data_IF_697509646045
#
_entry.id   IF_697509646045
#
_cell.length_a   1.000
_cell.length_b   1.000
_cell.length_c   1.000
_cell.angle_alpha   90.00
_cell.angle_beta   90.00
_cell.angle_gamma   90.00
#
_symmetry.space_group_name_H-M   'P 1'
#
loop_
_entity.id
_entity.type
_entity.pdbx_description
1 polymer ?
#
# COMPACT_ATOMS: atom_id res chain seq x y z
N UNK A 1 -9.31 -1.97 -18.92
CA UNK A 1 -9.62 -2.80 -17.59
C UNK A 1 -8.81 -1.54 -16.83
N UNK A 2 -7.49 -1.67 -17.14
CA UNK A 2 -6.81 -1.17 -15.86
C UNK A 2 -7.21 0.25 -15.14
N UNK A 3 -7.29 1.33 -15.83
CA UNK A 3 -7.86 2.51 -15.60
C UNK A 3 -9.46 2.14 -13.96
N UNK A 4 -10.15 1.31 -14.37
CA UNK A 4 -11.42 0.61 -13.57
C UNK A 4 -10.72 -0.02 -12.63
N UNK A 5 -9.39 -0.61 -12.78
CA UNK A 5 -8.81 -0.93 -11.36
C UNK A 5 -8.44 0.13 -10.36
N UNK A 6 -7.75 0.99 -11.14
CA UNK A 6 -7.33 2.20 -10.80
C UNK A 6 -8.21 3.02 -10.07
N UNK A 7 -9.60 2.95 -10.67
CA UNK A 7 -10.84 3.75 -9.32
C UNK A 7 -11.31 2.91 -8.19
N UNK A 8 -10.87 2.00 -8.56
CA UNK A 8 -11.19 1.25 -7.72
C UNK A 8 -10.26 1.46 -6.28
N UNK A 9 -9.07 1.30 -6.76
CA UNK A 9 -7.75 1.66 -6.00
C UNK A 9 -7.81 3.09 -5.19
N UNK A 10 -8.31 4.57 -6.10
CA UNK A 10 -8.66 5.55 -5.46
C UNK A 10 -9.84 5.70 -4.48
N UNK A 11 -11.02 4.77 -4.92
CA UNK A 11 -11.97 4.47 -4.32
C UNK A 11 -11.72 4.19 -2.77
N UNK A 12 -10.91 2.81 -2.82
CA UNK A 12 -9.82 2.29 -1.49
C UNK A 12 -9.26 3.28 -0.78
N UNK A 13 -8.69 4.15 -1.31
CA UNK A 13 -7.76 5.44 -0.59
C UNK A 13 -8.71 6.49 -0.24
N UNK A 14 -9.88 6.35 -0.16
CA UNK A 14 -10.86 8.00 -0.10
C UNK A 14 -11.67 6.58 1.52
N UNK A 15 -11.14 5.94 1.33
CA UNK A 15 -11.31 4.82 2.39
C UNK A 15 -13.38 4.37 2.34
N UNK A 16 -14.04 4.21 1.25
CA UNK A 16 -15.52 3.53 0.79
C UNK A 16 -14.75 2.29 0.66
N UNK A 17 -14.91 1.50 1.50
CA UNK A 17 -14.08 0.10 1.25
C UNK A 17 -15.21 -0.57 0.76
N UNK A 18 -16.26 -0.64 1.46
CA UNK A 18 -17.56 -1.64 0.78
C UNK A 18 -17.78 -1.09 -1.37
N UNK A 19 -17.72 -0.35 -1.52
CA UNK A 19 -17.53 0.21 -2.89
C UNK A 19 -16.81 -0.26 -3.77
N UNK A 20 -15.24 -0.18 -3.44
CA UNK A 20 -14.31 -0.25 -3.93
C UNK A 20 -14.28 -2.30 -4.22
N UNK A 21 -14.54 -3.31 -2.70
CA UNK A 21 -14.48 -4.38 -2.95
C UNK A 21 -15.60 -4.64 -3.73
N UNK A 22 -16.53 -3.75 -3.98
CA UNK A 22 -18.31 -4.23 -4.96
C UNK A 22 -17.63 -4.04 -6.57
N UNK A 23 -16.54 -3.20 -7.20
CA UNK A 23 -16.08 -2.76 -7.80
C UNK A 23 -14.76 -3.58 -8.08
N UNK A 24 -13.57 -4.32 -7.54
CA UNK A 24 -12.81 -4.88 -7.87
C UNK A 24 -13.55 -6.49 -7.82
N UNK A 25 -14.69 -6.71 -7.30
CA UNK A 25 -15.30 -8.17 -7.62
C UNK A 25 -15.67 -8.67 -8.91
N UNK A 26 -16.42 -7.24 -9.14
CA UNK A 26 -17.20 -7.31 -10.49
C UNK A 26 -15.92 -6.72 -12.00
N UNK A 27 -15.19 -6.60 -11.17
CA UNK A 27 -14.10 -6.52 -12.10
C UNK A 27 -13.27 -7.75 -12.81
N UNK A 28 -13.19 -8.45 -11.39
CA UNK A 28 -12.22 -10.11 -11.47
C UNK A 28 -13.63 -11.13 -12.45
N UNK A 29 -14.57 -10.96 -12.42
CA UNK A 29 -15.68 -11.16 -13.00
C UNK A 29 -15.80 -11.16 -14.80
N UNK A 30 -15.21 -9.59 -15.04
CA UNK A 30 -15.30 -9.56 -16.61
C UNK A 30 -13.53 -9.74 -17.10
N UNK A 31 -12.66 -9.27 -16.13
CA UNK A 31 -11.51 -9.68 -16.94
C UNK A 31 -11.11 -11.08 -16.88
N UNK A 32 -11.77 -12.39 -16.14
CA UNK A 32 -12.22 -13.78 -16.60
C UNK A 32 -12.60 -13.91 -18.27
N UNK A 33 -13.63 -13.09 -18.52
CA UNK A 33 -14.25 -13.11 -19.65
C UNK A 33 -13.62 -13.02 -21.26
N UNK A 34 -12.54 -11.83 -20.71
CA UNK A 34 -11.46 -11.45 -21.37
C UNK A 34 -9.97 -12.01 -21.30
N UNK A 35 -9.50 -13.11 -20.71
CA UNK A 35 -8.49 -13.26 -19.98
C UNK A 35 -7.42 -12.30 -19.83
N UNK A 36 -8.08 -11.67 -18.76
CA UNK A 36 -7.08 -10.44 -18.55
C UNK A 36 -6.77 -10.63 -17.27
N UNK A 37 -5.70 -11.49 -17.23
CA UNK A 37 -4.88 -12.61 -15.75
C UNK A 37 -4.21 -11.39 -14.24
N UNK A 38 -3.48 -10.05 -15.48
CA UNK A 38 -2.90 -9.24 -14.57
C UNK A 38 -3.85 -8.37 -13.90
N UNK A 39 -5.03 -7.89 -14.48
CA UNK A 39 -5.91 -7.25 -13.76
C UNK A 39 -6.59 -8.36 -13.00
N UNK A 40 -6.89 -9.47 -12.94
CA UNK A 40 -7.23 -10.38 -12.24
C UNK A 40 -6.48 -10.16 -10.83
N UNK A 41 -5.26 -10.52 -10.87
CA UNK A 41 -3.99 -10.33 -9.63
C UNK A 41 -4.04 -8.95 -9.79
N UNK A 42 -4.21 -7.75 -10.33
CA UNK A 42 -4.35 -6.75 -9.21
C UNK A 42 -5.80 -6.25 -8.44
N UNK A 43 -6.83 -6.60 -8.86
CA UNK A 43 -7.93 -6.97 -8.10
C UNK A 43 -7.55 -7.60 -6.76
N UNK A 44 -7.40 -8.81 -7.02
CA UNK A 44 -7.23 -9.34 -5.70
C UNK A 44 -5.89 -8.83 -4.63
N UNK A 45 -5.00 -8.18 -5.20
CA UNK A 45 -4.05 -7.89 -4.35
C UNK A 45 -4.64 -6.33 -4.11
N UNK A 46 -5.58 -5.46 -4.08
CA UNK A 46 -6.19 -4.50 -4.08
C UNK A 46 -7.01 -4.63 -3.20
N UNK A 47 -7.78 -5.80 -3.01
CA UNK A 47 -8.85 -6.54 -2.33
C UNK A 47 -7.86 -7.05 -0.83
N UNK A 48 -6.83 -7.21 -0.66
CA UNK A 48 -6.03 -8.08 0.13
C UNK A 48 -5.51 -6.61 1.38
N UNK A 49 -4.99 -5.57 -0.06
CA UNK A 49 -4.60 -4.35 0.55
C UNK A 49 -5.54 -3.47 1.62
N UNK A 50 -7.21 -3.37 1.25
CA UNK A 50 -8.01 -3.17 2.26
C UNK A 50 -8.37 -4.11 3.69
N UNK A 51 -8.15 -5.45 3.52
CA UNK A 51 -8.51 -6.31 4.56
C UNK A 51 -6.98 -5.89 5.34
N UNK A 52 -6.03 -5.55 4.67
CA UNK A 52 -4.13 -5.29 5.75
C UNK A 52 -4.66 -4.10 6.21
N UNK A 53 -4.93 -3.18 5.56
CA UNK A 53 -4.99 -1.70 6.36
C UNK A 53 -6.11 -1.55 7.92
N UNK A 54 -7.52 -2.65 7.60
CA UNK A 54 -8.23 -3.02 8.92
C UNK A 54 -7.62 -3.95 9.95
N UNK A 55 -6.27 -3.99 9.63
CA UNK A 55 -5.41 -5.35 10.65
C UNK A 55 -5.73 -6.64 9.84
N UNK A 56 -6.56 -7.13 9.19
CA UNK A 56 -7.11 -8.72 8.79
C UNK A 56 -6.06 -8.97 8.34
N UNK A 57 -4.51 -9.48 8.35
CA UNK A 57 -3.56 -9.91 7.62
C UNK A 57 -3.73 -11.60 7.18
N UNK A 58 -4.43 -12.36 7.94
CA UNK A 58 -5.18 -13.39 8.33
C UNK A 58 -5.78 -13.23 6.95
N UNK A 59 -6.61 -12.61 6.53
CA UNK A 59 -7.74 -13.07 5.22
C UNK A 59 -6.60 -12.44 3.97
N UNK A 60 -5.60 -11.17 4.05
CA UNK A 60 -5.25 -10.55 3.39
C UNK A 60 -4.10 -11.52 2.62
N UNK A 61 -3.38 -12.20 3.50
CA UNK A 61 -2.94 -13.46 2.68
C UNK A 61 -3.48 -14.52 1.74
N UNK A 62 -4.22 -14.55 1.82
CA UNK A 62 -5.08 -15.33 1.23
C UNK A 62 -5.52 -14.71 0.27
N UNK A 63 -5.69 -13.74 -0.02
CA UNK A 63 -5.88 -12.61 -1.79
C UNK A 63 -4.81 -12.64 -2.17
N UNK A 64 -3.58 -12.07 -1.52
CA UNK A 64 -1.94 -11.97 -2.20
C UNK A 64 -1.82 -13.52 -3.19
N UNK A 65 -1.92 -14.49 -2.28
CA UNK A 65 -1.62 -15.84 -2.79
C UNK A 65 -2.68 -15.99 -4.31
N UNK A 66 -3.76 -15.54 -4.03
CA UNK A 66 -4.93 -15.89 -5.42
C UNK A 66 -4.64 -14.83 -6.68
N UNK A 67 -4.31 -13.71 -6.00
CA UNK A 67 -3.63 -12.90 -6.43
C UNK A 67 -2.17 -13.38 -7.66
N UNK A 68 -1.25 -13.54 -6.78
CA UNK A 68 -0.23 -14.26 -7.33
C UNK A 68 -0.36 -15.38 -8.48
N UNK A 69 -1.37 -16.18 -8.03
CA UNK A 69 -1.68 -17.68 -8.47
C UNK A 69 -2.99 -17.14 -9.71
N UNK A 70 -2.92 -16.18 -10.04
CA UNK A 70 -3.74 -16.12 -11.16
C UNK A 70 -2.85 -15.52 -12.47
N UNK A 71 -1.98 -15.65 -12.41
CA UNK A 71 -0.39 -14.95 -13.35
C UNK A 71 -0.08 -16.41 -13.59
N UNK A 72 -0.13 -16.45 -15.35
CA UNK A 72 0.82 -17.37 -16.12
C UNK A 72 2.26 -17.77 -15.74
N UNK A 73 3.44 -16.63 -15.91
CA UNK A 73 4.46 -16.84 -15.53
C UNK A 73 5.01 -15.42 -14.96
N UNK A 74 4.14 -15.10 -13.48
CA UNK A 74 4.36 -14.22 -12.28
C UNK A 74 6.67 -13.69 -12.61
N UNK A 75 7.24 -14.39 -13.08
CA UNK A 75 8.86 -14.01 -12.43
C UNK A 75 9.51 -14.04 -13.87
N UNK A 76 8.74 -14.80 -14.54
CA UNK A 76 9.49 -14.44 -16.44
C UNK A 76 8.77 -13.21 -17.61
N UNK A 77 7.52 -12.81 -16.86
CA UNK A 77 7.16 -11.84 -18.35
C UNK A 77 7.74 -10.64 -18.27
N UNK A 78 7.98 -10.83 -19.74
CA UNK A 78 8.27 -8.87 -20.02
C UNK A 78 7.23 -8.13 -20.13
N UNK A 79 5.82 -8.43 -19.82
CA UNK A 79 4.88 -7.55 -19.80
C UNK A 79 4.78 -6.63 -18.64
N UNK A 80 4.88 -5.40 -18.60
CA UNK A 80 4.74 -4.36 -17.68
C UNK A 80 4.20 -4.31 -16.15
N UNK A 81 2.56 -4.84 -16.98
CA UNK A 81 1.61 -5.15 -16.52
C UNK A 81 1.48 -6.41 -15.40
N UNK A 82 2.17 -7.25 -16.39
CA UNK A 82 2.09 -8.71 -15.34
C UNK A 82 2.91 -8.47 -14.09
N UNK A 83 4.62 -8.25 -14.76
CA UNK A 83 5.11 -7.59 -13.70
C UNK A 83 4.84 -6.60 -12.14
N UNK A 84 4.25 -5.99 -12.59
CA UNK A 84 3.74 -5.09 -11.66
C UNK A 84 2.69 -5.76 -10.56
N UNK A 85 1.51 -6.88 -11.37
CA UNK A 85 0.76 -7.41 -10.51
C UNK A 85 1.21 -8.99 -9.62
N UNK A 86 2.57 -8.80 -10.54
CA UNK A 86 3.05 -10.30 -9.60
C UNK A 86 3.83 -9.42 -8.90
N UNK A 87 4.87 -8.25 -8.89
CA UNK A 87 5.64 -7.81 -7.55
C UNK A 87 4.26 -7.08 -6.58
N UNK A 88 3.22 -6.77 -6.82
CA UNK A 88 2.17 -6.39 -5.89
C UNK A 88 1.68 -7.19 -4.65
N UNK A 89 1.35 -8.88 -5.72
CA UNK A 89 0.97 -10.13 -4.83
C UNK A 89 1.99 -10.17 -4.24
N UNK A 90 3.25 -10.03 -4.58
CA UNK A 90 4.99 -10.65 -3.86
C UNK A 90 4.83 -9.81 -2.12
N UNK A 91 4.71 -8.24 -2.59
CA UNK A 91 4.93 -7.07 -1.71
C UNK A 91 3.86 -7.38 -0.53
N UNK A 92 2.41 -7.37 -1.41
CA UNK A 92 1.19 -8.11 -0.30
C UNK A 92 1.62 -9.16 1.02
N UNK A 93 2.10 -10.30 0.14
CA UNK A 93 2.47 -11.62 1.04
C UNK A 93 3.49 -11.03 2.01
N UNK A 94 4.69 -9.77 1.47
CA UNK A 94 5.79 -9.88 2.32
C UNK A 94 5.16 -8.79 3.90
N UNK A 95 4.13 -7.65 3.13
CA UNK A 95 3.34 -6.94 4.27
C UNK A 95 2.83 -7.45 5.29
N UNK A 96 1.90 -8.80 5.08
CA UNK A 96 0.58 -9.70 5.56
C UNK A 96 1.79 -10.37 6.45
N UNK A 97 3.35 -11.40 5.96
CA UNK A 97 4.20 -11.81 6.81
C UNK A 97 4.44 -10.87 8.18
N UNK A 98 4.96 -10.35 7.75
CA UNK A 98 5.26 -8.85 8.38
C UNK A 98 4.31 -8.16 9.85
N UNK A 99 2.84 -8.24 8.93
CA UNK A 99 2.05 -8.26 10.33
C UNK A 99 1.61 -9.51 11.29
N UNK A 100 1.97 -10.86 10.91
CA UNK A 100 1.94 -11.35 11.40
C UNK A 100 3.29 -11.81 12.33
N UNK A 101 3.88 -10.98 12.62
CA UNK A 101 5.09 -11.23 12.96
C UNK A 101 6.45 -12.40 12.49
N UNK A 102 5.95 -12.89 10.93
CA UNK A 102 6.92 -13.52 10.42
C UNK A 102 8.03 -13.30 9.70
N UNK A 103 9.12 -12.06 10.59
CA UNK A 103 9.97 -11.45 9.54
C UNK A 103 10.67 -12.14 8.68
N UNK A 104 11.56 -13.32 9.10
CA UNK A 104 12.01 -13.98 7.97
C UNK A 104 11.49 -14.21 6.73
N UNK A 105 9.80 -14.92 6.84
CA UNK A 105 9.39 -15.31 5.76
C UNK A 105 9.25 -13.50 4.70
N UNK A 106 8.65 -12.44 5.64
CA UNK A 106 8.36 -11.34 4.82
C UNK A 106 10.04 -10.77 4.41
N UNK A 107 11.05 -11.10 5.20
CA UNK A 107 12.59 -10.39 4.30
C UNK A 107 12.70 -11.50 2.91
N UNK A 108 12.39 -12.60 3.12
CA UNK A 108 12.80 -13.21 1.90
C UNK A 108 11.65 -13.22 0.65
N UNK A 109 10.43 -13.28 1.03
CA UNK A 109 9.35 -12.38 -0.01
C UNK A 109 9.61 -10.76 -0.63
N UNK A 110 10.28 -9.47 0.23
CA UNK A 110 10.60 -8.57 -0.31
C UNK A 110 12.07 -8.82 -0.97
N UNK A 111 13.13 -9.86 -0.64
CA UNK A 111 14.06 -10.04 -1.38
C UNK A 111 13.66 -10.89 -3.05
N UNK A 112 12.68 -11.54 -2.95
CA UNK A 112 12.33 -12.19 -4.07
C UNK A 112 11.27 -10.90 -5.09
N UNK A 113 11.06 -10.00 -4.77
CA UNK A 113 10.19 -8.79 -5.19
C UNK A 113 11.10 -8.39 -5.66
N UNK A 114 12.46 -7.82 -5.07
CA UNK A 114 13.31 -6.77 -5.92
C UNK A 114 14.33 -7.80 -6.83
N UNK A 115 14.06 -8.78 -6.97
CA UNK A 115 14.37 -9.80 -8.31
C UNK A 115 13.63 -9.71 -9.70
N UNK A 116 11.98 -9.44 -9.31
CA UNK A 116 11.37 -8.94 -10.90
C UNK A 116 11.73 -7.73 -11.08
N UNK A 117 12.66 -6.84 -10.82
CA UNK A 117 12.79 -5.54 -11.48
C UNK A 117 14.49 -5.55 -11.58
N UNK A 118 15.63 -6.28 -10.37
CA UNK A 118 16.62 -6.49 -10.21
C UNK A 118 17.43 -6.95 -11.86
N UNK A 119 17.51 -6.07 -13.02
CA UNK A 119 18.57 -6.87 -14.08
C UNK A 119 17.33 -6.40 -15.54
N UNK A 120 16.20 -5.51 -15.35
CA UNK A 120 15.27 -5.66 -16.22
C UNK A 120 14.93 -3.60 -16.01
N UNK A 121 16.25 -2.56 -17.12
CA UNK A 121 15.52 -1.42 -17.41
C UNK A 121 14.81 -1.30 -18.43
N UNK A 122 13.60 -2.27 -18.64
CA UNK A 122 12.79 -1.70 -19.37
C UNK A 122 11.41 -0.73 -19.02
N UNK A 123 12.44 0.34 -19.22
CA UNK A 123 11.45 1.46 -19.41
C UNK A 123 10.94 1.80 -20.66
N UNK A 124 9.42 1.45 -20.68
CA UNK A 124 8.83 1.90 -22.29
C UNK A 124 8.75 3.13 -21.99
N UNK A 125 9.95 3.34 -23.11
CA UNK A 125 10.15 4.59 -23.22
C UNK A 125 8.47 5.67 -24.14
N UNK A 126 7.96 4.95 -24.32
CA UNK A 126 6.63 5.26 -24.86
C UNK A 126 5.32 5.10 -23.97
N UNK A 127 5.48 4.37 -22.63
CA UNK A 127 4.62 5.31 -22.05
C UNK A 127 4.12 6.00 -21.11
N UNK A 128 3.15 6.28 -21.09
CA UNK A 128 2.32 7.87 -20.70
C UNK A 128 2.75 8.19 -18.82
N UNK A 129 2.84 9.13 -18.95
CA UNK A 129 3.34 9.56 -17.00
C UNK A 129 2.52 8.89 -16.40
N UNK A 130 1.10 8.07 -16.32
CA UNK A 130 0.33 7.40 -15.41
C UNK A 130 0.69 5.66 -15.33
N UNK A 131 0.94 5.44 -16.83
CA UNK A 131 1.52 3.62 -16.69
C UNK A 131 2.57 3.70 -16.18
N UNK A 132 3.43 4.67 -16.39
CA UNK A 132 4.98 4.61 -15.50
C UNK A 132 4.70 4.96 -14.37
N UNK A 133 4.42 5.50 -13.87
CA UNK A 133 3.63 5.96 -12.47
C UNK A 133 3.56 3.94 -11.81
N UNK A 134 2.35 4.03 -12.74
CA UNK A 134 1.78 2.60 -11.88
C UNK A 134 2.51 1.13 -11.89
N UNK A 135 3.32 0.95 -13.04
CA UNK A 135 4.29 -0.14 -13.25
C UNK A 135 5.65 -0.40 -13.32
N UNK A 136 6.41 1.00 -12.54
CA UNK A 136 7.63 1.33 -11.87
C UNK A 136 7.73 2.16 -11.10
N UNK A 137 7.22 2.79 -10.74
CA UNK A 137 7.38 4.26 -9.66
C UNK A 137 6.35 3.67 -8.67
N UNK A 138 5.20 3.42 -8.44
CA UNK A 138 4.57 2.92 -7.34
C UNK A 138 4.72 1.97 -6.77
N UNK A 139 5.16 0.39 -7.35
CA UNK A 139 5.42 -0.74 -7.08
C UNK A 139 6.95 -0.87 -6.13
N UNK A 140 7.50 0.12 -6.53
CA UNK A 140 9.09 0.36 -5.81
C UNK A 140 9.17 1.04 -4.75
N UNK A 141 8.21 1.92 -4.56
CA UNK A 141 7.88 2.74 -3.47
C UNK A 141 6.91 1.96 -2.22
N UNK A 142 6.11 0.97 -2.94
CA UNK A 142 5.52 0.08 -1.84
C UNK A 142 6.43 -1.08 -1.50
N UNK A 143 7.09 -1.28 -2.10
CA UNK A 143 8.49 -2.14 -1.73
C UNK A 143 9.07 -1.72 -0.36
N UNK A 144 9.72 -0.87 -0.66
CA UNK A 144 10.36 0.59 0.35
C UNK A 144 9.78 0.67 1.38
N UNK A 145 7.90 0.57 1.24
CA UNK A 145 7.42 1.17 2.44
C UNK A 145 7.73 -0.23 3.18
N UNK A 146 7.09 -1.49 3.10
CA UNK A 146 7.28 -2.48 3.64
C UNK A 146 8.38 -3.21 4.03
N UNK A 147 9.51 -3.08 3.15
CA UNK A 147 11.00 -3.36 3.66
C UNK A 147 11.67 -2.50 5.03
N UNK A 148 11.02 -0.93 5.15
CA UNK A 148 11.47 0.19 6.26
C UNK A 148 10.47 -0.59 7.30
N UNK A 149 8.86 -0.56 7.49
CA UNK A 149 8.56 -1.69 8.39
C UNK A 149 8.95 -2.80 8.98
N UNK A 150 9.68 -3.25 8.45
CA UNK A 150 10.35 -4.56 8.65
C UNK A 150 11.26 -4.05 9.13
N UNK A 151 12.35 -3.38 8.67
CA UNK A 151 14.08 -3.11 9.28
C UNK A 151 13.49 -2.22 10.86
N UNK A 152 12.38 -1.46 10.69
CA UNK A 152 11.46 -0.81 11.95
C UNK A 152 11.60 -2.03 13.00
N UNK A 153 10.57 -2.49 12.86
CA UNK A 153 10.53 -4.62 13.76
C UNK A 153 11.35 -4.75 14.28
N UNK A 154 12.65 -5.34 13.08
CA UNK A 154 13.69 -5.83 13.54
C UNK A 154 14.74 -5.13 14.32
N UNK A 155 14.61 -3.40 14.56
CA UNK A 155 15.74 -3.00 15.18
C UNK A 155 16.80 -2.58 13.95
N UNK A 156 16.71 -2.56 12.76
CA UNK A 156 17.67 -2.12 11.71
C UNK A 156 17.56 -0.61 11.42
N UNK A 157 17.57 0.45 12.50
CA UNK A 157 17.02 1.70 12.11
C UNK A 157 18.07 2.29 10.68
N UNK A 158 19.15 2.09 10.16
CA UNK A 158 19.65 2.48 9.22
C UNK A 158 19.43 1.73 8.13
N UNK A 159 18.66 0.78 8.19
CA UNK A 159 18.01 0.08 7.20
C UNK A 159 16.48 0.78 6.82
N UNK A 160 15.95 1.18 8.14
CA UNK A 160 15.01 1.63 7.58
C UNK A 160 15.15 3.02 7.05
N UNK A 161 15.83 4.05 7.08
CA UNK A 161 16.08 5.25 6.89
C UNK A 161 16.60 5.25 5.56
N UNK A 162 17.63 4.63 5.11
CA UNK A 162 17.55 4.24 3.66
C UNK A 162 16.87 3.61 3.28
N UNK A 163 15.83 3.28 3.41
CA UNK A 163 14.33 2.68 2.27
C UNK A 163 13.50 3.81 1.95
N UNK A 164 13.35 4.39 3.11
CA UNK A 164 12.51 5.40 3.16
C UNK A 164 13.09 6.61 2.28
N UNK A 165 14.59 7.01 2.74
CA UNK A 165 15.14 7.65 1.44
C UNK A 165 14.55 7.91 0.38
N UNK A 166 15.05 6.20 -0.40
CA UNK A 166 14.87 5.67 -1.52
C UNK A 166 13.17 6.24 -2.31
N UNK A 167 12.64 5.71 -1.18
CA UNK A 167 11.64 6.05 -1.37
C UNK A 167 10.51 7.48 -1.76
N UNK A 168 11.03 8.38 -1.10
CA UNK A 168 10.92 9.76 -1.07
C UNK A 168 11.79 10.52 -2.06
N UNK A 169 13.24 10.09 -3.02
CA UNK A 169 13.86 10.52 -3.72
C UNK A 169 12.70 9.67 -5.09
N UNK A 170 12.34 8.81 -4.95
CA UNK A 170 11.52 8.22 -6.33
C UNK A 170 9.84 8.92 -6.10
N UNK A 171 9.52 9.23 -5.19
CA UNK A 171 8.36 9.70 -5.49
C UNK A 171 8.64 11.68 -5.33
N UNK A 172 9.28 11.83 -5.34
CA UNK A 172 10.04 13.40 -5.34
C UNK A 172 9.73 14.09 -6.54
N UNK A 173 9.68 12.96 -7.94
CA UNK A 173 9.74 13.23 -9.51
C UNK A 173 7.83 13.29 -9.76
N UNK A 174 7.39 12.96 -8.91
CA UNK A 174 6.51 12.41 -9.53
C UNK A 174 5.16 13.54 -9.09
N UNK A 175 3.86 13.87 -10.10
CA UNK A 175 2.89 14.63 -9.84
C UNK A 175 2.06 14.77 -8.31
N UNK A 176 1.61 15.85 -7.75
CA UNK A 176 1.01 16.03 -6.69
C UNK A 176 -0.28 15.55 -7.42
N UNK A 177 -0.57 14.60 -8.45
CA UNK A 177 -2.01 13.96 -8.52
C UNK A 177 -1.47 12.58 -8.21
N UNK A 178 -0.62 12.20 -7.31
CA UNK A 178 -0.56 10.75 -6.55
C UNK A 178 -0.52 11.13 -5.06
N UNK A 179 -1.18 12.61 -5.06
CA UNK A 179 -1.07 12.86 -3.53
C UNK A 179 -0.68 11.68 -2.01
N UNK A 180 -1.66 10.80 -1.95
CA UNK A 180 -2.16 9.55 -1.47
C UNK A 180 -0.80 8.74 -1.05
N UNK A 181 0.30 8.35 -2.08
CA UNK A 181 1.53 8.08 -1.95
C UNK A 181 2.70 8.72 -1.32
N UNK A 182 2.45 10.01 -1.87
CA UNK A 182 3.13 10.70 -1.11
C UNK A 182 3.34 11.52 0.23
N UNK A 183 1.50 11.51 1.12
CA UNK A 183 1.51 11.54 2.58
C UNK A 183 1.89 9.97 2.71
N UNK A 184 1.51 8.97 2.32
CA UNK A 184 1.74 7.34 2.81
C UNK A 184 3.49 7.41 2.97
N UNK A 185 4.36 7.83 2.21
CA UNK A 185 5.44 7.73 2.07
C UNK A 185 6.38 8.55 3.49
N UNK A 186 5.47 9.42 3.24
CA UNK A 186 6.13 10.92 4.70
C UNK A 186 5.29 10.45 5.99
N UNK A 187 4.38 9.73 5.92
CA UNK A 187 3.66 8.90 7.44
C UNK A 187 5.28 7.66 7.95
N UNK A 188 5.33 7.06 7.10
CA UNK A 188 6.43 6.18 6.84
C UNK A 188 7.83 6.50 7.36
N UNK A 189 8.36 7.70 7.33
CA UNK A 189 9.60 8.79 7.16
C UNK A 189 9.18 9.00 8.81
N UNK A 190 8.25 9.69 8.92
CA UNK A 190 7.59 9.98 10.63
C UNK A 190 8.37 9.03 11.34
N UNK A 191 7.24 8.10 11.17
CA UNK A 191 7.41 6.11 11.62
C UNK A 191 8.89 5.77 12.34
N UNK A 192 9.75 6.22 11.00
CA UNK A 192 11.06 5.55 11.28
C UNK A 192 12.43 6.52 11.87
N UNK A 193 11.93 7.91 12.01
CA UNK A 193 12.27 8.86 12.85
C UNK A 193 13.02 8.63 13.91
N UNK A 194 14.02 9.27 14.32
CA UNK A 194 14.76 8.69 15.74
C UNK A 194 14.66 10.35 16.82
N UNK A 195 13.84 11.17 15.85
CA UNK A 195 13.60 12.61 16.96
C UNK A 195 11.99 12.80 16.49
N UNK A 196 11.46 12.58 17.84
CA UNK A 196 9.88 12.63 18.22
C UNK A 196 9.56 13.56 17.67
N UNK A 197 10.01 15.25 17.81
CA UNK A 197 9.36 15.88 17.85
C UNK A 197 9.12 16.78 15.73
N UNK A 198 10.26 15.85 15.46
CA UNK A 198 10.31 15.77 13.75
C UNK A 198 9.22 14.98 13.38
N UNK A 199 9.18 13.94 13.86
CA UNK A 199 8.05 12.73 13.71
C UNK A 199 6.84 13.38 13.79
N UNK A 200 6.18 13.62 14.61
CA UNK A 200 5.33 14.99 15.27
C UNK A 200 4.64 15.79 14.40
N UNK A 201 5.91 16.76 14.21
CA UNK A 201 5.40 17.72 12.75
C UNK A 201 5.21 17.39 11.39
N UNK A 202 6.20 15.93 10.71
CA UNK A 202 5.82 15.48 9.94
C UNK A 202 4.32 14.84 9.71
N UNK A 203 3.97 14.07 11.28
CA UNK A 203 2.86 13.13 11.24
C UNK A 203 1.50 14.44 10.82
N UNK A 204 1.82 15.97 11.38
CA UNK A 204 0.73 16.54 11.41
C UNK A 204 0.61 17.45 10.31
N UNK A 205 1.61 17.10 9.56
CA UNK A 205 1.26 17.75 7.97
C UNK A 205 0.87 16.80 7.12
N UNK A 206 0.78 15.58 7.57
CA UNK A 206 0.33 14.07 6.86
C UNK A 206 -1.34 14.38 7.36
N UNK A 207 -1.58 14.30 8.68
CA UNK A 207 -2.91 15.07 8.68
C UNK A 207 -3.78 15.81 8.07
N UNK A 208 -2.97 16.66 8.23
CA UNK A 208 -3.57 18.02 7.40
C UNK A 208 -3.69 17.95 6.04
N UNK A 209 -3.12 17.27 4.98
CA UNK A 209 -3.08 16.94 3.96
C UNK A 209 -4.18 16.05 3.26
N UNK A 210 -4.31 14.53 4.04
CA UNK A 210 -4.61 13.58 4.29
C UNK A 210 -6.42 14.02 4.80
N UNK A 211 -6.68 14.86 5.62
CA UNK A 211 -7.98 15.51 5.69
C UNK A 211 -8.33 16.78 4.51
N UNK A 212 -7.67 16.97 3.65
CA UNK A 212 -7.44 18.80 2.88
C UNK A 212 -8.03 17.25 1.57
N UNK A 213 -7.61 15.88 1.33
CA UNK A 213 -7.48 15.04 0.01
C UNK A 213 -8.98 14.13 -0.16
N UNK A 214 -9.55 14.74 1.65
CA UNK A 214 -10.70 13.08 1.87
C UNK A 214 -10.05 11.76 2.56
N UNK A 215 -8.67 11.33 2.36
CA UNK A 215 -7.96 10.34 2.39
C UNK A 215 -8.24 9.37 3.84
N UNK A 216 -9.46 9.45 4.05
CA UNK A 216 -9.84 8.59 5.69
C UNK A 216 -9.04 7.77 6.30
N UNK A 217 -8.50 7.15 5.11
CA UNK A 217 -7.69 5.68 6.49
C UNK A 217 -6.37 6.94 6.49
N UNK A 218 -5.42 7.77 5.88
CA UNK A 218 -4.62 8.28 6.17
C UNK A 218 -4.36 9.13 7.24
N UNK A 219 -5.94 9.89 7.20
CA UNK A 219 -6.16 10.36 8.74
C UNK A 219 -6.15 9.58 9.52
N UNK A 220 -6.91 8.81 9.61
CA UNK A 220 -6.89 7.27 10.87
C UNK A 220 -5.11 7.05 10.74
N UNK A 221 -4.54 7.11 9.78
CA UNK A 221 -3.21 6.54 10.20
C UNK A 221 -2.13 7.77 10.65
N UNK A 222 -2.19 9.20 10.71
CA UNK A 222 -1.89 9.99 10.70
C UNK A 222 -2.21 10.65 12.30
N UNK A 223 -3.38 10.17 12.56
CA UNK A 223 -3.93 10.19 13.86
C UNK A 223 -2.95 9.25 15.27
N UNK A 224 -3.38 7.77 14.19
CA UNK A 224 -2.55 7.05 15.24
C UNK A 224 -1.26 7.09 15.50
N UNK A 225 -0.36 7.45 14.28
CA UNK A 225 0.78 7.64 14.55
C UNK A 225 1.45 8.99 15.59
N UNK A 226 0.73 9.93 15.75
CA UNK A 226 0.26 11.25 16.48
C UNK A 226 0.40 10.57 18.23
N UNK A 227 -0.95 9.97 18.34
CA UNK A 227 -0.92 9.10 19.41
C UNK A 227 0.44 8.19 20.03
N UNK A 228 0.55 7.48 18.86
CA UNK A 228 1.87 6.45 19.50
C UNK A 228 3.25 7.54 19.52
N UNK A 229 3.08 8.50 19.07
CA UNK A 229 4.40 9.75 19.30
C UNK A 229 4.16 10.58 20.70
N UNK A 230 3.21 10.40 21.10
CA UNK A 230 2.90 10.51 22.86
C UNK A 230 1.60 11.68 22.91
N UNK A 231 0.92 12.33 21.62
CA UNK A 231 -0.21 12.93 21.79
C UNK A 231 -1.26 11.87 22.26
N UNK A 232 -1.89 12.33 23.44
CA UNK A 232 -2.89 11.72 24.59
C UNK A 232 -4.20 12.57 24.90
N UNK A 233 -4.18 13.67 23.68
CA UNK A 233 -4.90 14.64 23.84
C UNK A 233 -6.86 13.67 23.66
N UNK A 234 -7.64 14.44 24.72
CA UNK A 234 -8.74 14.06 23.99
C UNK A 234 -9.38 13.85 22.72
N UNK A 235 -9.02 15.37 22.03
CA UNK A 235 -8.76 15.20 20.68
C UNK A 235 -8.17 14.58 19.46
N UNK A 236 -7.67 14.32 20.22
CA UNK A 236 -6.59 13.03 18.97
C UNK A 236 -7.18 11.39 19.15
N UNK A 237 -7.93 11.37 20.44
CA UNK A 237 -8.32 9.72 21.07
C UNK A 237 -9.61 10.23 20.34
N UNK A 238 -10.17 10.88 20.57
CA UNK A 238 -12.16 11.30 19.80
C UNK A 238 -11.84 11.32 18.37
N UNK A 239 -10.96 11.85 17.21
CA UNK A 239 -10.73 11.86 16.32
C UNK A 239 -9.89 10.81 15.43
N UNK A 240 -9.42 9.57 16.10
CA UNK A 240 -9.53 8.14 16.18
C UNK A 240 -10.10 7.39 15.78
N UNK A 241 -11.23 7.40 16.83
CA UNK A 241 -12.50 6.54 16.84
C UNK A 241 -13.62 7.53 15.92
N UNK A 242 -13.35 8.34 16.14
CA UNK A 242 -14.55 9.33 14.97
C UNK A 242 -13.61 8.59 13.36
N UNK A 243 -13.10 8.26 13.15
CA UNK A 243 -12.34 8.17 11.74
C UNK A 243 -12.85 6.55 11.72
N UNK A 244 -12.20 5.90 12.61
CA UNK A 244 -12.53 4.30 12.80
C UNK A 244 -13.92 3.98 12.53
N UNK A 245 -14.37 4.49 13.35
CA UNK A 245 -16.52 4.37 13.00
C UNK A 245 -16.55 4.67 11.63
N UNK A 246 -16.76 5.81 10.72
CA UNK A 246 -16.59 5.98 9.35
C UNK A 246 -16.26 5.08 8.58
N UNK A 247 -14.54 4.81 8.52
CA UNK A 247 -14.42 3.52 7.91
C UNK A 247 -15.08 2.33 8.03
N UNK A 248 -15.96 2.13 8.82
CA UNK A 248 -16.44 1.03 9.29
C UNK A 248 -17.90 0.67 8.86
N UNK A 249 -18.53 2.34 8.75
CA UNK A 249 -19.58 2.39 8.44
C UNK A 249 -19.85 2.35 6.80
N UNK A 250 -18.21 2.83 5.70
CA UNK A 250 -17.87 2.69 5.04
C UNK A 250 -17.42 0.98 4.34
N UNK A 251 -17.69 0.47 5.07
CA UNK A 251 -17.38 -1.12 4.63
C UNK A 251 -16.13 -1.29 4.55
N UNK A 252 -15.11 -0.55 5.35
CA UNK A 252 -13.81 -1.28 5.40
C UNK A 252 -13.51 -2.55 6.66
N UNK A 253 -12.83 -3.47 5.98
CA UNK A 253 -13.27 -4.21 6.54
C UNK A 253 -12.95 -5.14 7.88
N UNK A 254 -12.94 -4.27 8.48
CA UNK A 254 -11.67 -4.54 10.44
C UNK A 254 -12.71 -5.85 10.66
N UNK A 255 -11.89 -6.24 11.94
CA UNK A 255 -12.61 -6.94 12.68
C UNK A 255 -14.14 -6.61 13.48
N UNK A 256 -15.26 -6.81 13.81
CA UNK A 256 -15.91 -7.31 14.50
C UNK A 256 -17.46 -7.02 14.12
N UNK A 257 -17.75 -6.55 13.16
CA UNK A 257 -19.44 -6.81 12.15
C UNK A 257 -19.09 -7.00 11.18
N UNK A 258 -19.61 -8.57 11.50
CA UNK A 258 -19.97 -9.30 10.15
C UNK A 258 -21.38 -9.23 10.25
#
# INVERSE_FOLDING_TARGET
>A
MRNQWWEAVERGGLGDGAAALTMLDRLRERARTVDACEVISLAWSTTASLHRQSGRHDLALGFDAAALAALDDPFGSADPWVRVAAHDAVVGLAADNLGLFRFPASGRLLARARELYGGRDVVDADADAWSRFVTDVRPRVRERWVGAELAIYTGDADQARRLIGEAQKMMGSESSDHERHHIKTDLIAAASASDTSDAAAVAQACLRRARAGGFVPLTWASLSLLQGLGDTSYTTIAAIAASHDMLVDRGMPFAGRS
#
